data_IF_287388652969
#
_entry.id   IF_287388652969
#
_cell.length_a   1.000
_cell.length_b   1.000
_cell.length_c   1.000
_cell.angle_alpha   90.00
_cell.angle_beta   90.00
_cell.angle_gamma   90.00
#
_symmetry.space_group_name_H-M   'P 1'
#
loop_
_entity.id
_entity.type
_entity.pdbx_description
1 polymer ?
#
# COMPACT_ATOMS: atom_id res chain seq x y z
N UNK A 1 4.77 2.12 2.08
CA UNK A 1 4.15 2.40 0.50
C UNK A 1 5.41 3.94 0.64
N UNK A 2 5.21 4.94 1.26
CA UNK A 2 6.69 5.69 1.00
C UNK A 2 7.91 5.61 0.99
N UNK A 3 8.45 4.67 1.70
CA UNK A 3 9.65 4.27 2.22
C UNK A 3 10.19 3.58 0.84
N UNK A 4 9.40 3.30 -0.47
CA UNK A 4 9.79 2.64 -1.54
C UNK A 4 10.17 0.85 -1.26
N UNK A 5 9.56 0.49 -0.31
CA UNK A 5 9.62 -1.17 0.10
C UNK A 5 8.26 -2.04 0.05
N UNK A 6 8.21 -2.72 -0.73
CA UNK A 6 7.22 -3.60 -1.27
C UNK A 6 6.71 -4.22 -0.05
N UNK A 7 5.26 -4.14 -0.20
CA UNK A 7 4.39 -4.39 0.76
C UNK A 7 3.87 -5.75 0.48
N UNK A 8 3.69 -6.70 1.72
CA UNK A 8 2.63 -8.04 1.57
C UNK A 8 1.50 -7.53 2.71
N UNK A 9 -0.05 -7.44 2.22
CA UNK A 9 -0.43 -7.55 4.01
C UNK A 9 -1.49 -8.03 3.64
N UNK A 10 -2.65 -8.06 4.36
CA UNK A 10 -4.23 -8.85 4.31
C UNK A 10 -4.78 -8.02 3.74
N UNK A 11 -6.06 -8.44 3.07
CA UNK A 11 -7.00 -7.87 1.97
C UNK A 11 -8.16 -7.63 3.14
N UNK A 12 -7.98 -6.92 4.25
CA UNK A 12 -9.35 -6.40 5.33
C UNK A 12 -9.63 -5.73 4.50
N UNK A 13 -11.04 -5.43 4.69
CA UNK A 13 -12.07 -4.19 3.72
C UNK A 13 -10.81 -2.91 3.84
N UNK A 14 -10.99 -2.12 4.77
CA UNK A 14 -10.27 -1.09 5.15
C UNK A 14 -8.88 -0.71 4.13
N UNK A 15 -7.45 -1.96 4.79
CA UNK A 15 -6.53 -1.89 4.11
C UNK A 15 -6.59 -2.29 2.46
N UNK A 16 -7.79 -2.87 2.08
CA UNK A 16 -8.07 -3.25 0.59
C UNK A 16 -8.17 -2.02 -0.37
N UNK A 17 -9.14 -1.43 0.53
CA UNK A 17 -8.91 0.06 -0.50
C UNK A 17 -8.07 1.12 -0.61
N UNK A 18 -7.09 0.91 0.42
CA UNK A 18 -6.00 1.81 0.32
C UNK A 18 -5.36 1.37 -0.58
N UNK A 19 -4.76 -0.58 -0.30
CA UNK A 19 -3.51 -0.83 -1.07
C UNK A 19 -3.83 -1.67 -2.40
N UNK A 20 -5.06 -1.73 -2.65
CA UNK A 20 -5.34 -2.59 -3.64
C UNK A 20 -4.59 -2.17 -5.27
N UNK A 21 -3.73 -2.89 -6.05
CA UNK A 21 -2.78 -2.69 -6.65
C UNK A 21 -1.35 -2.09 -6.71
N UNK A 22 -1.28 -2.30 -5.52
CA UNK A 22 0.25 -1.27 -4.84
C UNK A 22 0.28 -2.54 -3.57
N UNK A 23 -0.03 -3.18 -3.36
CA UNK A 23 0.54 -4.62 -2.47
C UNK A 23 0.18 -5.73 -3.01
N UNK A 24 1.11 -6.90 -2.63
CA UNK A 24 0.43 -7.75 -2.54
C UNK A 24 -0.38 -8.07 -1.20
N UNK A 25 -1.41 -8.89 -1.83
CA UNK A 25 -2.57 -9.29 -0.66
C UNK A 25 -2.94 -10.92 -0.23
N UNK A 26 -2.73 -11.29 0.90
CA UNK A 26 -2.73 -12.39 1.47
C UNK A 26 -3.98 -12.49 2.00
N UNK A 27 -4.40 -13.51 2.39
CA UNK A 27 -6.31 -14.00 2.80
C UNK A 27 -6.12 -13.22 4.77
N UNK A 28 -6.92 -12.56 5.11
CA UNK A 28 -6.57 -12.93 6.25
C UNK A 28 -7.36 -14.22 7.19
N UNK A 29 -6.37 -14.07 8.74
CA UNK A 29 -6.90 -15.30 9.65
C UNK A 29 -5.83 -16.43 9.12
N UNK A 30 -5.11 -16.68 7.32
CA UNK A 30 -4.72 -17.32 6.89
C UNK A 30 -3.26 -17.64 6.75
N UNK A 31 -2.06 -18.37 7.30
CA UNK A 31 -1.31 -18.12 7.70
C UNK A 31 -0.53 -19.14 6.53
N UNK A 32 -0.94 -20.04 5.91
CA UNK A 32 -0.73 -20.68 4.71
C UNK A 32 -0.66 -19.52 3.40
N UNK A 33 -1.68 -19.07 3.21
CA UNK A 33 -1.62 -17.42 2.05
C UNK A 33 -0.72 -16.86 2.29
N UNK A 34 -0.28 -16.13 3.39
CA UNK A 34 0.86 -14.97 3.69
C UNK A 34 2.20 -16.03 2.99
N UNK A 35 2.16 -17.43 4.19
CA UNK A 35 3.66 -17.52 3.86
C UNK A 35 3.92 -18.02 1.72
N UNK A 36 2.67 -18.65 1.01
CA UNK A 36 2.67 -18.60 -0.20
C UNK A 36 3.19 -17.40 -0.37
N UNK A 37 2.66 -16.26 -0.24
CA UNK A 37 2.75 -14.70 -0.68
C UNK A 37 4.17 -13.88 -0.62
N UNK A 38 4.81 -14.79 0.52
CA UNK A 38 6.20 -14.66 0.90
C UNK A 38 7.02 -15.20 0.66
N UNK A 39 7.03 -16.53 -0.15
CA UNK A 39 7.94 -17.33 -1.14
C UNK A 39 7.22 -16.60 -2.40
N UNK A 40 6.58 -16.46 -2.77
CA UNK A 40 6.35 -15.72 -4.06
C UNK A 40 7.21 -14.46 -4.22
N UNK A 41 7.37 -13.57 -3.75
CA UNK A 41 8.14 -12.72 -3.12
C UNK A 41 9.49 -12.72 -3.66
N UNK A 42 9.88 -13.87 -2.23
CA UNK A 42 11.52 -13.79 -2.20
C UNK A 42 12.07 -14.98 -3.22
N UNK A 43 10.71 -15.29 -4.28
CA UNK A 43 11.74 -16.31 -5.22
C UNK A 43 11.26 -15.21 -6.97
N UNK A 44 10.65 -14.24 -6.88
CA UNK A 44 10.38 -13.57 -8.09
C UNK A 44 10.86 -12.29 -7.63
N UNK A 45 11.66 -12.18 -6.29
CA UNK A 45 12.31 -10.41 -6.15
C UNK A 45 10.97 -9.42 -5.89
N UNK A 46 11.40 -8.13 -5.73
CA UNK A 46 10.82 -6.99 -5.89
C UNK A 46 9.83 -6.70 -6.88
N UNK A 47 9.17 -6.35 -7.07
CA UNK A 47 8.09 -5.19 -8.29
C UNK A 47 8.26 -4.21 -8.35
N UNK A 48 9.27 -4.08 -9.15
CA UNK A 48 9.80 -1.94 -8.63
C UNK A 48 8.70 -1.36 -9.35
N UNK A 49 7.41 -1.93 -10.61
CA UNK A 49 6.37 -1.21 -11.13
C UNK A 49 5.43 -0.96 -9.91
N UNK A 50 4.66 -2.13 -9.25
CA UNK A 50 4.22 -2.36 -8.27
C UNK A 50 4.92 -1.23 -7.00
N UNK A 51 5.99 -0.81 -6.63
CA UNK A 51 6.27 -0.08 -5.54
C UNK A 51 6.83 1.21 -6.24
N UNK A 52 7.02 1.67 -7.27
CA UNK A 52 6.87 3.15 -7.66
C UNK A 52 5.11 3.51 -7.96
N UNK A 53 4.14 2.54 -7.87
CA UNK A 53 2.86 2.72 -7.95
C UNK A 53 2.56 3.36 -6.58
N UNK A 54 3.10 2.43 -5.43
CA UNK A 54 2.59 2.73 -4.49
C UNK A 54 3.05 3.01 -4.04
N UNK A 55 4.50 4.38 -4.07
CA UNK A 55 5.36 5.58 -3.90
C UNK A 55 4.21 6.71 -4.15
N UNK A 56 4.19 6.32 -5.63
CA UNK A 56 3.27 7.88 -6.00
C UNK A 56 1.62 8.02 -5.48
N UNK A 57 1.29 6.83 -5.29
CA UNK A 57 0.18 6.69 -4.60
C UNK A 57 0.18 7.30 -2.48
N UNK A 58 1.33 7.24 -1.93
CA UNK A 58 1.47 7.99 -0.85
C UNK A 58 2.10 9.28 -0.72
N UNK A 59 2.23 9.59 -1.75
CA UNK A 59 2.74 11.06 -2.53
C UNK A 59 1.12 11.66 -2.23
N UNK A 60 -0.05 11.54 -1.78
CA UNK A 60 -1.44 12.07 -1.83
C UNK A 60 -1.52 12.46 -1.03
N UNK A 61 -1.02 11.51 0.19
CA UNK A 61 -1.19 11.13 1.38
C UNK A 61 0.06 12.33 2.29
N UNK A 62 0.74 13.19 1.86
CA UNK A 62 1.86 13.65 2.23
C UNK A 62 1.08 15.12 2.55
N UNK A 63 1.51 15.25 4.03
CA UNK A 63 1.00 16.38 5.14
C UNK A 63 0.63 17.55 4.32
N UNK A 64 1.66 18.22 3.48
CA UNK A 64 1.52 19.37 3.05
C UNK A 64 0.33 19.31 2.17
N UNK A 65 0.19 18.29 1.25
CA UNK A 65 -1.51 18.06 0.63
C UNK A 65 -2.24 18.18 1.69
N UNK A 66 -2.19 17.43 2.72
CA UNK A 66 -3.56 17.10 3.65
C UNK A 66 -4.01 18.27 4.28
N UNK A 67 -3.00 18.67 4.78
CA UNK A 67 -3.17 20.28 5.26
C UNK A 67 -3.55 21.13 4.73
N UNK A 68 -3.02 21.25 3.25
CA UNK A 68 -3.79 22.58 2.63
C UNK A 68 -4.90 21.79 1.95
N UNK A 69 -5.41 20.95 2.14
CA UNK A 69 -6.85 20.62 1.61
C UNK A 69 -8.09 20.96 3.02
N UNK A 70 -7.58 20.92 4.25
CA UNK A 70 -8.45 21.74 5.51
C UNK A 70 -8.22 22.68 5.75
N UNK A 71 -7.24 23.27 5.32
CA UNK A 71 -7.13 24.72 5.26
C UNK A 71 -8.56 25.37 4.05
N UNK A 72 -7.77 24.86 2.99
CA UNK A 72 -9.67 25.09 2.21
C UNK A 72 -10.59 24.95 2.80
N UNK A 73 -11.04 23.90 3.32
CA UNK A 73 -12.28 24.09 3.90
C UNK A 73 -12.45 25.24 5.03
N UNK A 74 -11.56 25.34 5.84
CA UNK A 74 -11.70 26.25 7.05
C UNK A 74 -11.48 27.41 6.10
N UNK A 75 -10.88 27.90 4.98
CA UNK A 75 -11.79 29.01 4.24
C UNK A 75 -12.71 29.41 3.32
N UNK A 76 -13.87 28.11 3.28
CA UNK A 76 -14.89 28.26 2.97
C UNK A 76 -16.40 29.05 3.86
#
# INVERSE_FOLDING_TARGET
>A
MASKTQLITTDIKELKELVSGYAILAKPCNTESLAAKIKEFLRNGPDKRMIEKAHKKALEFDYRRVIGRYLDIYSE
#
